data_IF_222433821806
#
_entry.id   IF_222433821806
#
_cell.length_a   1.000
_cell.length_b   1.000
_cell.length_c   1.000
_cell.angle_alpha   90.00
_cell.angle_beta   90.00
_cell.angle_gamma   90.00
#
_symmetry.space_group_name_H-M   'P 1'
#
loop_
_entity.id
_entity.type
_entity.pdbx_description
1 polymer ?
#
# COMPACT_ATOMS: atom_id res chain seq x y z
N UNK A 1 -12.79 -3.02 -16.62
CA UNK A 1 -11.84 -2.52 -15.70
C UNK A 1 -10.51 -4.03 -15.04
N UNK A 2 -9.36 -2.72 -14.92
CA UNK A 2 -8.55 -4.05 -14.56
C UNK A 2 -8.63 -3.58 -12.98
N UNK A 3 -8.70 -4.88 -12.25
CA UNK A 3 -8.71 -4.56 -10.92
C UNK A 3 -6.80 -5.34 -10.07
N UNK A 4 -6.50 -4.33 -9.15
CA UNK A 4 -5.24 -5.36 -8.59
C UNK A 4 -6.10 -5.68 -7.46
N UNK A 5 -5.89 -7.02 -7.04
CA UNK A 5 -6.30 -7.52 -5.81
C UNK A 5 -4.93 -8.12 -4.94
N UNK A 6 -4.63 -7.27 -3.43
CA UNK A 6 -3.77 -7.83 -2.74
C UNK A 6 -4.42 -8.54 -1.77
N UNK A 7 -3.71 -9.60 -1.76
CA UNK A 7 -3.76 -11.03 -0.71
C UNK A 7 -2.27 -10.95 0.24
N UNK A 8 -3.03 -11.31 1.46
CA UNK A 8 -2.43 -11.78 2.06
C UNK A 8 -2.88 -12.28 3.28
N UNK A 9 -2.87 -14.03 3.23
CA UNK A 9 -2.82 -14.89 4.40
C UNK A 9 -1.68 -16.23 4.22
N UNK A 10 -1.56 -16.61 5.11
CA UNK A 10 0.28 -17.76 4.85
C UNK A 10 -0.09 -18.90 4.34
N UNK A 11 -1.80 -19.57 4.93
CA UNK A 11 -2.22 -20.58 4.25
C UNK A 11 -3.01 -20.57 3.25
N UNK A 12 -2.44 -21.32 1.99
CA UNK A 12 -3.45 -21.43 0.85
C UNK A 12 -4.14 -22.12 0.73
N UNK A 13 -5.07 -23.03 2.54
CA UNK A 13 -6.19 -23.59 2.42
C UNK A 13 -6.91 -22.62 3.03
N UNK A 14 -6.76 -20.90 3.55
CA UNK A 14 -7.40 -20.68 4.21
C UNK A 14 -8.70 -20.33 3.86
N UNK A 15 -9.84 -19.90 4.89
CA UNK A 15 -11.00 -19.23 3.91
C UNK A 15 -11.00 -18.62 3.37
N UNK A 16 -9.75 -17.33 3.97
CA UNK A 16 -9.30 -16.12 2.94
C UNK A 16 -8.82 -16.25 1.73
N UNK A 17 -8.38 -17.54 0.94
CA UNK A 17 -7.69 -17.95 0.21
C UNK A 17 -9.25 -18.59 -1.25
N UNK A 18 -10.04 -18.85 0.05
CA UNK A 18 -11.46 -20.01 -0.53
C UNK A 18 -12.27 -17.97 -1.15
N UNK A 19 -11.98 -16.92 -0.76
CA UNK A 19 -12.79 -15.66 -0.82
C UNK A 19 -12.19 -14.78 -1.90
N UNK A 20 -10.55 -15.44 -2.03
CA UNK A 20 -10.27 -14.46 -2.81
C UNK A 20 -10.70 -15.50 -4.46
N UNK A 21 -10.41 -16.74 -4.43
CA UNK A 21 -10.70 -17.30 -5.37
C UNK A 21 -11.79 -17.35 -6.01
N UNK A 22 -12.84 -16.73 -5.32
CA UNK A 22 -14.09 -17.05 -5.65
C UNK A 22 -14.57 -15.17 -5.50
N UNK A 23 -14.25 -14.33 -5.46
CA UNK A 23 -14.11 -12.85 -5.31
C UNK A 23 -13.49 -12.32 -7.18
N UNK A 24 -12.05 -13.37 -7.19
CA UNK A 24 -11.56 -13.30 -8.70
C UNK A 24 -12.55 -13.62 -9.71
N UNK A 25 -13.13 -14.63 -9.40
CA UNK A 25 -13.96 -15.49 -10.44
C UNK A 25 -15.26 -14.54 -10.26
N UNK A 26 -15.73 -13.78 -9.85
CA UNK A 26 -16.75 -12.62 -9.90
C UNK A 26 -16.54 -11.84 -10.34
N UNK A 27 -15.32 -11.21 -10.53
CA UNK A 27 -14.57 -10.01 -10.84
C UNK A 27 -14.50 -10.27 -12.58
N UNK A 28 -13.95 -11.85 -12.78
CA UNK A 28 -14.14 -11.86 -14.69
C UNK A 28 -15.13 -12.27 -15.19
N UNK A 29 -16.36 -13.13 -14.35
CA UNK A 29 -17.66 -13.03 -14.95
C UNK A 29 -18.28 -11.42 -15.24
N UNK A 30 -17.92 -10.70 -14.54
CA UNK A 30 -18.27 -9.50 -14.93
C UNK A 30 -17.98 -8.78 -16.37
N UNK A 31 -16.37 -9.10 -16.94
CA UNK A 31 -15.66 -8.65 -17.59
C UNK A 31 -14.74 -8.13 -17.26
N UNK A 32 -14.15 -7.74 -15.64
CA UNK A 32 -13.24 -7.48 -15.25
C UNK A 32 -11.92 -8.14 -15.64
N UNK A 33 -10.56 -7.77 -15.80
CA UNK A 33 -9.66 -8.00 -15.18
C UNK A 33 -8.82 -8.10 -14.34
N UNK A 34 -8.36 -9.49 -13.71
CA UNK A 34 -7.99 -9.38 -12.10
C UNK A 34 -6.63 -9.82 -12.28
N UNK A 35 -5.37 -8.46 -11.88
CA UNK A 35 -4.38 -8.96 -11.55
C UNK A 35 -4.46 -9.28 -10.02
N UNK A 36 -3.47 -10.77 -9.51
CA UNK A 36 -3.52 -11.05 -8.31
C UNK A 36 -2.33 -10.57 -7.39
N UNK A 37 -1.75 -10.40 -6.58
CA UNK A 37 -0.41 -10.04 -5.61
C UNK A 37 -0.79 -10.67 -4.65
N UNK A 38 -0.32 -12.16 -4.55
CA UNK A 38 -0.41 -12.75 -3.62
C UNK A 38 1.24 -12.70 -2.51
N UNK A 39 1.17 -11.94 -1.71
CA UNK A 39 2.31 -11.07 -0.87
C UNK A 39 3.28 -12.30 -0.13
N UNK A 40 2.66 -13.22 0.29
CA UNK A 40 3.60 -14.49 0.89
C UNK A 40 3.94 -15.73 -0.30
N UNK A 41 3.32 -15.22 -1.65
CA UNK A 41 3.61 -16.40 -2.50
C UNK A 41 4.68 -15.49 -3.26
N UNK A 42 4.52 -14.37 -3.44
CA UNK A 42 6.19 -13.73 -4.04
C UNK A 42 6.86 -13.75 -2.86
N UNK A 43 6.70 -13.88 -1.85
CA UNK A 43 7.93 -13.42 -0.57
C UNK A 43 8.23 -12.01 -0.48
N UNK A 44 7.37 -10.97 -0.02
CA UNK A 44 7.13 -9.90 -0.20
C UNK A 44 7.97 -9.67 1.19
N UNK A 45 9.07 -9.00 1.31
CA UNK A 45 9.46 -8.38 2.54
C UNK A 45 8.58 -7.17 3.37
N UNK A 46 8.06 -7.17 4.28
CA UNK A 46 7.34 -6.35 5.37
C UNK A 46 8.08 -5.26 5.88
N UNK A 47 9.42 -5.59 5.91
CA UNK A 47 9.98 -4.56 6.55
C UNK A 47 10.78 -3.14 6.29
N UNK A 48 10.39 -2.03 6.62
CA UNK A 48 10.57 -0.99 6.25
C UNK A 48 12.43 -0.76 6.35
N UNK A 49 12.95 -0.60 5.59
CA UNK A 49 13.87 -0.27 5.57
C UNK A 49 14.98 0.55 5.08
N UNK A 50 16.40 1.10 5.61
CA UNK A 50 16.87 1.98 5.02
C UNK A 50 16.94 2.19 3.47
N UNK A 51 17.16 1.39 2.25
CA UNK A 51 16.53 1.10 1.21
C UNK A 51 15.14 1.87 1.04
N UNK A 52 14.07 1.84 1.65
CA UNK A 52 13.10 2.49 1.53
C UNK A 52 13.16 3.58 1.26
N UNK A 53 14.29 4.56 2.14
CA UNK A 53 14.17 5.62 2.22
C UNK A 53 14.40 6.84 0.86
N UNK A 54 14.83 5.88 -0.07
CA UNK A 54 14.94 6.34 -1.78
C UNK A 54 13.34 6.48 -2.14
N UNK A 55 12.68 6.04 -1.47
CA UNK A 55 10.56 6.09 -1.92
C UNK A 55 10.22 7.81 -1.35
N UNK A 56 10.62 8.03 -0.31
CA UNK A 56 10.46 8.69 0.36
C UNK A 56 11.27 10.26 0.36
N UNK A 57 12.53 10.26 -0.61
CA UNK A 57 13.18 11.11 -0.92
C UNK A 57 12.77 11.50 -3.06
N UNK A 58 12.07 13.28 -3.30
CA UNK A 58 11.95 13.47 -4.35
C UNK A 58 11.84 14.57 -4.85
N UNK A 59 12.24 14.55 -5.88
CA UNK A 59 13.55 16.13 -6.66
C UNK A 59 11.80 17.35 -6.51
N UNK A 60 10.80 16.90 -6.76
CA UNK A 60 9.91 18.12 -5.94
C UNK A 60 9.11 18.51 -4.78
N UNK A 61 10.30 17.88 -3.68
CA UNK A 61 10.35 18.73 -2.52
C UNK A 61 11.31 20.29 -2.23
N UNK A 62 10.44 21.07 -1.12
CA UNK A 62 10.91 22.00 -1.43
C UNK A 62 12.76 21.95 -0.92
N UNK A 63 13.44 22.98 -1.50
CA UNK A 63 15.06 22.86 -1.38
C UNK A 63 15.03 22.55 0.35
N UNK A 64 15.00 23.59 1.18
CA UNK A 64 15.03 23.74 2.79
C UNK A 64 14.39 22.08 2.95
N UNK A 65 13.62 21.56 2.56
CA UNK A 65 12.96 20.06 3.23
C UNK A 65 14.21 18.94 2.94
N UNK A 66 14.44 19.05 1.75
CA UNK A 66 16.22 18.14 1.21
C UNK A 66 17.59 18.67 2.03
N UNK A 67 17.03 20.17 2.08
CA UNK A 67 18.64 19.99 3.12
C UNK A 67 18.99 19.88 4.24
N UNK A 68 17.67 19.84 4.66
CA UNK A 68 17.12 18.59 6.21
C UNK A 68 17.50 17.32 6.00
N UNK A 69 17.28 17.15 4.85
CA UNK A 69 17.69 15.34 5.24
C UNK A 69 18.77 15.09 4.74
N UNK A 70 19.58 15.36 4.58
CA UNK A 70 21.11 14.86 4.81
C UNK A 70 21.66 14.50 3.72
N UNK A 71 21.27 14.59 2.43
CA UNK A 71 20.97 13.29 1.43
C UNK A 71 22.11 13.18 0.73
N UNK A 72 23.73 13.93 1.84
CA UNK A 72 24.79 13.69 0.92
C UNK A 72 25.30 12.27 1.93
N UNK A 73 25.39 12.63 2.67
CA UNK A 73 25.49 11.91 3.64
C UNK A 73 24.90 10.29 3.47
N UNK A 74 23.52 10.36 3.42
CA UNK A 74 22.87 9.52 2.63
C UNK A 74 23.47 8.81 1.31
N UNK A 75 23.68 9.43 -0.11
CA UNK A 75 24.38 9.16 -0.96
C UNK A 75 25.41 7.93 -0.78
N UNK A 76 26.67 8.38 0.85
CA UNK A 76 28.19 8.40 0.98
C UNK A 76 27.67 7.10 1.78
N UNK A 77 26.76 6.99 2.93
CA UNK A 77 26.21 5.47 3.15
C UNK A 77 25.55 4.56 3.06
N UNK A 78 25.23 4.62 1.63
CA UNK A 78 24.32 3.53 0.58
C UNK A 78 25.76 2.80 -0.54
N UNK A 79 26.98 3.12 -0.50
CA UNK A 79 28.17 2.63 -0.89
C UNK A 79 28.40 1.77 -0.47
N UNK A 80 28.68 0.71 -1.30
CA UNK A 80 29.00 -0.82 -0.46
C UNK A 80 30.77 -0.59 -0.42
N UNK A 81 31.28 0.04 -0.68
CA UNK A 81 32.93 0.00 -0.93
C UNK A 81 33.48 1.21 -1.03
N UNK A 82 34.63 1.40 -0.39
CA UNK A 82 35.81 2.83 -0.84
C UNK A 82 36.01 3.23 -1.76
N UNK A 83 35.76 2.75 -3.02
CA UNK A 83 35.72 3.05 -4.41
C UNK A 83 34.97 3.33 -4.55
N UNK A 84 33.43 3.55 -4.31
CA UNK A 84 32.04 3.63 -4.33
C UNK A 84 32.17 5.08 -4.13
N UNK A 85 32.18 4.92 -2.48
CA UNK A 85 32.34 6.57 -1.63
C UNK A 85 33.07 7.24 -2.29
N UNK A 86 34.05 7.16 -2.96
CA UNK A 86 35.19 7.81 -3.09
C UNK A 86 34.58 8.95 -4.80
N UNK A 87 34.23 8.10 -5.61
CA UNK A 87 33.56 8.23 -6.68
C UNK A 87 32.15 9.34 -6.48
N UNK A 88 31.57 8.37 -5.51
CA UNK A 88 29.97 9.78 -4.99
C UNK A 88 30.41 10.86 -4.41
N UNK A 89 31.86 10.90 -3.94
CA UNK A 89 32.22 12.01 -2.98
C UNK A 89 32.16 13.55 -4.49
N UNK A 90 33.64 12.65 -5.08
CA UNK A 90 33.39 13.45 -6.25
C UNK A 90 32.44 13.60 -7.53
N UNK A 91 31.34 12.90 -7.29
CA UNK A 91 30.55 13.26 -7.41
C UNK A 91 29.62 14.39 -6.92
N UNK A 92 29.72 14.31 -5.44
CA UNK A 92 28.76 15.46 -4.74
C UNK A 92 29.42 16.94 -4.92
N UNK A 93 30.69 16.75 -4.95
CA UNK A 93 31.22 17.82 -5.29
C UNK A 93 30.38 18.56 -6.66
N UNK A 94 30.33 17.70 -7.34
CA UNK A 94 30.13 18.14 -8.95
C UNK A 94 28.35 18.67 -9.09
N UNK A 95 27.90 18.05 -7.75
CA UNK A 95 26.40 18.16 -7.85
C UNK A 95 25.98 18.79 -6.33
N UNK A 96 26.65 19.74 -5.72
CA UNK A 96 25.55 20.54 -4.79
C UNK A 96 24.56 20.61 -4.88
N UNK A 97 23.54 20.69 -5.75
CA UNK A 97 22.55 20.76 -5.72
C UNK A 97 21.32 19.73 -5.08
N UNK A 98 20.54 20.06 -4.08
CA UNK A 98 19.83 19.17 -3.26
C UNK A 98 19.12 18.34 -4.26
N UNK A 99 18.23 18.84 -5.44
CA UNK A 99 17.07 17.99 -6.34
C UNK A 99 17.94 17.01 -7.48
N UNK A 100 19.30 17.58 -7.19
CA UNK A 100 20.06 16.52 -8.57
C UNK A 100 20.26 15.35 -7.52
N UNK A 101 21.23 15.45 -5.98
CA UNK A 101 20.96 14.26 -4.92
C UNK A 101 19.48 13.64 -4.40
N UNK A 102 18.30 14.42 -4.65
CA UNK A 102 17.38 13.94 -4.20
C UNK A 102 16.81 12.90 -5.80
N UNK A 103 17.22 12.84 -6.96
CA UNK A 103 17.01 12.31 -8.30
C UNK A 103 17.89 10.80 -8.11
N UNK A 104 19.23 11.00 -7.55
CA UNK A 104 20.13 10.17 -7.93
C UNK A 104 19.67 8.97 -6.45
N UNK A 105 18.96 9.75 -5.40
CA UNK A 105 18.37 8.69 -4.37
C UNK A 105 17.28 8.00 -4.54
N UNK A 106 16.59 8.71 -5.35
CA UNK A 106 15.41 8.26 -5.90
C UNK A 106 15.32 6.79 -7.16
N UNK A 107 16.89 6.83 -8.00
CA UNK A 107 17.03 5.97 -8.68
C UNK A 107 17.54 4.47 -8.11
N UNK A 108 17.72 4.84 -7.09
CA UNK A 108 18.51 3.70 -6.01
C UNK A 108 16.78 2.70 -5.40
N UNK A 109 15.94 3.52 -5.60
CA UNK A 109 14.50 2.58 -5.07
C UNK A 109 14.54 1.36 -5.01
N UNK A 110 14.17 0.69 -4.24
CA UNK A 110 14.04 -1.13 -4.26
C UNK A 110 12.50 -1.81 -5.84
N UNK A 111 13.40 -2.67 -6.46
CA UNK A 111 13.28 -2.94 -7.43
C UNK A 111 11.47 -3.83 -7.29
N UNK A 112 11.47 -4.43 -5.94
CA UNK A 112 10.25 -4.86 -5.72
C UNK A 112 9.42 -3.99 -5.62
N UNK A 113 9.60 -2.69 -5.14
CA UNK A 113 8.79 -1.14 -4.31
C UNK A 113 8.67 -0.68 -5.84
N UNK A 114 8.80 -0.80 -7.01
CA UNK A 114 8.66 -0.06 -7.96
C UNK A 114 7.98 -1.20 -8.98
N UNK A 115 7.94 -2.03 -8.80
CA UNK A 115 7.06 -3.12 -9.54
C UNK A 115 5.91 -3.13 -8.82
N UNK A 116 5.62 -3.21 -7.50
CA UNK A 116 4.24 -3.49 -6.82
C UNK A 116 3.38 -1.59 -7.42
N UNK A 117 4.59 -0.64 -7.59
CA UNK A 117 4.05 0.63 -7.55
C UNK A 117 3.15 0.57 -9.24
N UNK A 118 3.90 -0.14 -9.97
CA UNK A 118 3.73 -0.14 -11.37
C UNK A 118 2.31 -1.05 -11.93
N UNK A 119 2.21 -2.10 -10.55
CA UNK A 119 0.98 -2.98 -10.58
C UNK A 119 0.09 -1.98 -10.31
N UNK A 120 -0.12 -1.24 -9.08
CA UNK A 120 -1.29 0.06 -8.19
C UNK A 120 -1.32 1.17 -9.55
N UNK A 121 -0.10 1.51 -10.19
CA UNK A 121 -0.39 2.76 -11.00
C UNK A 121 -1.43 2.21 -12.91
N UNK A 122 -1.19 0.73 -12.91
CA UNK A 122 -2.05 0.70 -14.21
C UNK A 122 -3.35 0.10 -13.86
N UNK A 123 -3.26 -0.22 -12.51
CA UNK A 123 -4.93 -0.55 -11.77
C UNK A 123 -5.63 0.37 -11.85
N UNK A 124 -7.10 0.36 -12.14
CA UNK A 124 -8.28 1.19 -12.17
C UNK A 124 -9.19 0.90 -10.84
N UNK A 125 -9.10 -0.01 -10.19
CA UNK A 125 -9.79 -0.55 -9.06
C UNK A 125 -8.83 -1.42 -8.00
N UNK A 126 -8.96 -1.61 -7.03
CA UNK A 126 -7.90 -1.98 -6.32
C UNK A 126 -8.54 -2.67 -5.07
N UNK A 127 -8.26 -4.19 -4.52
CA UNK A 127 -8.43 -5.40 -3.58
C UNK A 127 -7.98 -5.40 -2.65
N UNK A 128 -8.22 -5.80 -2.01
CA UNK A 128 -7.51 -5.79 -0.08
C UNK A 128 -8.19 -7.26 0.30
N UNK A 129 -7.83 -8.33 0.29
CA UNK A 129 -8.42 -9.66 0.59
C UNK A 129 -7.59 -9.87 2.42
N UNK A 130 -7.31 -10.10 3.29
CA UNK A 130 -6.46 -10.25 4.41
C UNK A 130 -7.53 -10.66 5.40
N UNK A 131 -7.30 -11.28 6.41
CA UNK A 131 -7.69 -11.52 7.93
C UNK A 131 -7.68 -10.02 8.58
N UNK A 132 -8.05 -10.05 9.90
CA UNK A 132 -7.79 -8.96 10.84
C UNK A 132 -6.88 -9.62 11.46
N UNK A 133 -5.25 -9.23 12.07
CA UNK A 133 -4.68 -9.46 13.08
C UNK A 133 -4.39 -8.38 13.57
N UNK A 134 -4.20 -8.60 14.81
CA UNK A 134 -3.66 -7.62 15.90
C UNK A 134 -4.57 -6.13 15.30
N UNK A 135 -5.95 -6.43 15.40
CA UNK A 135 -7.12 -5.09 15.47
C UNK A 135 -6.46 -4.35 13.60
N UNK A 136 -5.53 -4.83 12.75
CA UNK A 136 -5.30 -4.60 11.56
C UNK A 136 -5.20 -5.04 10.61
N UNK A 137 -4.24 -4.98 9.39
CA UNK A 137 -4.70 -5.91 8.23
C UNK A 137 -2.78 -6.80 8.91
N UNK A 138 -2.77 -7.79 8.45
CA UNK A 138 -1.24 -8.55 8.63
C UNK A 138 -0.34 -7.81 8.82
N UNK A 139 0.74 -7.58 9.27
CA UNK A 139 2.24 -7.34 8.93
C UNK A 139 2.62 -7.10 7.82
N UNK A 140 2.51 -8.21 7.03
CA UNK A 140 2.88 -8.25 5.29
C UNK A 140 2.16 -7.03 4.39
N UNK A 141 0.84 -7.05 4.91
CA UNK A 141 -0.18 -6.33 3.72
C UNK A 141 0.36 -4.78 4.40
N UNK A 142 0.86 -4.44 5.71
CA UNK A 142 0.75 -3.36 6.71
C UNK A 142 2.20 -2.87 6.07
N UNK A 143 3.51 -3.21 5.99
CA UNK A 143 4.60 -3.21 5.33
C UNK A 143 4.53 -2.92 3.94
N UNK A 144 3.39 -3.79 3.13
CA UNK A 144 3.38 -3.43 1.73
C UNK A 144 2.82 -2.11 1.62
N UNK A 145 1.68 -1.81 2.41
CA UNK A 145 1.44 -0.05 2.74
C UNK A 145 2.64 0.92 2.71
N UNK A 146 3.40 0.44 3.86
CA UNK A 146 4.46 1.53 4.25
C UNK A 146 5.28 1.42 3.28
N UNK A 147 5.44 0.76 2.86
CA UNK A 147 7.21 0.39 1.39
C UNK A 147 6.74 0.97 0.10
N UNK A 148 4.87 0.90 -0.11
CA UNK A 148 4.68 1.06 -1.73
C UNK A 148 3.60 2.34 -1.79
N UNK A 149 3.13 3.00 -0.99
CA UNK A 149 2.71 4.46 -0.85
C UNK A 149 3.54 5.34 -0.50
N UNK A 150 4.18 5.27 -1.12
CA UNK A 150 5.29 6.41 -0.64
C UNK A 150 5.26 7.79 -1.35
N UNK A 151 5.62 8.99 -0.73
CA UNK A 151 6.08 10.24 -1.22
C UNK A 151 6.19 10.65 -3.13
N UNK A 152 5.74 11.30 -3.70
CA UNK A 152 5.18 11.52 -4.95
C UNK A 152 4.98 10.38 -5.67
N UNK A 153 4.32 9.10 -5.54
CA UNK A 153 3.41 7.88 -5.80
C UNK A 153 2.13 8.19 -5.17
N UNK A 154 1.73 7.78 -3.88
CA UNK A 154 0.92 7.85 -3.12
C UNK A 154 -0.08 9.51 -2.85
N UNK A 155 0.87 10.22 -2.48
CA UNK A 155 0.91 11.51 -2.14
C UNK A 155 1.90 12.46 -2.34
N UNK A 156 1.67 13.50 -2.32
CA UNK A 156 2.44 14.39 -1.77
C UNK A 156 2.24 15.38 -0.66
N UNK A 157 3.16 16.60 -0.92
CA UNK A 157 2.91 17.50 0.28
C UNK A 157 2.95 18.80 -0.53
N UNK A 158 1.89 20.11 0.17
CA UNK A 158 2.34 21.72 -0.35
C UNK A 158 2.84 22.23 0.64
N UNK A 159 3.46 23.39 0.88
CA UNK A 159 3.95 24.36 1.84
C UNK A 159 3.60 24.24 3.17
N UNK A 160 1.92 23.66 3.32
CA UNK A 160 1.27 23.50 4.51
C UNK A 160 1.81 22.41 4.99
N UNK A 161 1.53 21.21 4.29
CA UNK A 161 1.75 19.64 4.91
C UNK A 161 3.37 19.57 5.31
N UNK A 162 4.61 20.35 4.74
CA UNK A 162 5.66 20.79 5.28
C UNK A 162 5.70 21.09 6.71
N UNK A 163 4.51 22.21 7.17
CA UNK A 163 4.32 22.54 8.38
C UNK A 163 3.88 21.95 9.54
N UNK A 164 3.09 20.43 8.64
CA UNK A 164 2.45 19.63 9.85
C UNK A 164 1.01 19.82 9.69
N UNK A 165 0.18 20.70 8.92
CA UNK A 165 -1.14 20.96 8.35
C UNK A 165 -1.34 19.83 7.13
N UNK A 166 -2.66 18.86 7.56
CA UNK A 166 -2.95 18.15 7.15
C UNK A 166 -3.58 18.21 5.29
N UNK A 167 -4.31 19.62 5.75
CA UNK A 167 -5.15 20.12 4.48
C UNK A 167 -3.49 20.21 3.42
N UNK A 168 -2.64 20.29 3.74
CA UNK A 168 -1.40 20.69 2.89
C UNK A 168 -1.14 19.58 1.78
N UNK A 169 -1.75 18.10 2.10
CA UNK A 169 -1.97 16.71 1.27
C UNK A 169 -2.21 17.04 0.37
N UNK A 170 -1.78 15.79 -0.85
CA UNK A 170 -2.19 15.98 -2.18
C UNK A 170 -2.37 14.39 -2.13
N UNK A 171 -3.27 13.89 -3.01
CA UNK A 171 -3.55 12.73 -3.40
C UNK A 171 -2.79 12.68 -4.25
N UNK A 172 -2.89 11.55 -4.77
CA UNK A 172 -2.00 11.10 -6.31
C UNK A 172 -2.59 9.56 -7.00
N UNK A 173 -3.11 9.20 -6.00
CA UNK A 173 -4.03 7.96 -6.60
C UNK A 173 -5.52 8.43 -7.13
N UNK A 174 -5.50 7.55 -8.39
CA UNK A 174 -6.62 8.19 -8.80
C UNK A 174 -7.89 6.95 -9.01
N UNK A 175 -7.94 5.80 -8.45
CA UNK A 175 -8.09 4.57 -8.41
C UNK A 175 -10.17 4.74 -8.30
N UNK A 176 -11.02 4.36 -9.15
CA UNK A 176 -12.50 4.28 -8.84
C UNK A 176 -12.83 4.00 -7.57
N UNK A 177 -12.12 2.82 -7.72
CA UNK A 177 -12.58 1.72 -6.11
C UNK A 177 -11.58 1.16 -5.03
N UNK A 178 -11.55 1.17 -4.32
CA UNK A 178 -10.69 0.29 -3.45
C UNK A 178 -12.18 -0.63 -2.65
N UNK A 179 -11.75 -1.93 -2.88
CA UNK A 179 -12.24 -2.83 -1.64
C UNK A 179 -11.47 -3.53 -1.14
N UNK A 180 -12.09 -3.75 0.66
CA UNK A 180 -11.43 -4.48 1.59
C UNK A 180 -12.18 -5.48 2.19
N UNK A 181 -11.68 -7.09 1.80
CA UNK A 181 -12.76 -7.67 2.05
C UNK A 181 -12.19 -9.03 3.03
N UNK A 182 -12.63 -8.37 4.87
CA UNK A 182 -12.26 -8.66 6.07
C UNK A 182 -12.51 -9.68 7.11
N UNK A 183 -12.46 -11.39 6.71
CA UNK A 183 -13.38 -12.05 7.62
C UNK A 183 -12.35 -11.68 9.37
N UNK A 184 -12.93 -12.00 10.37
CA UNK A 184 -13.26 -11.36 11.69
C UNK A 184 -13.49 -12.64 12.57
N UNK A 185 -12.64 -12.62 13.39
CA UNK A 185 -13.05 -14.15 14.61
C UNK A 185 -14.61 -13.52 15.48
N UNK A 186 -14.70 -12.31 15.66
CA UNK A 186 -15.75 -11.73 16.94
C UNK A 186 -17.31 -11.30 15.79
N UNK A 187 -17.84 -11.36 16.37
CA UNK A 187 -19.28 -10.58 16.08
C UNK A 187 -19.18 -9.19 15.81
N UNK A 188 -20.07 -9.03 14.94
CA UNK A 188 -20.36 -7.00 14.73
C UNK A 188 -20.74 -6.22 16.24
N UNK A 189 -21.72 -7.13 16.47
CA UNK A 189 -21.76 -6.32 17.93
C UNK A 189 -20.68 -5.90 18.97
N UNK A 190 -20.00 -7.02 18.80
CA UNK A 190 -18.74 -6.87 19.56
C UNK A 190 -17.37 -5.56 19.43
N UNK A 191 -17.54 -5.72 18.10
CA UNK A 191 -16.66 -4.78 16.68
C UNK A 191 -17.33 -3.49 17.46
N UNK A 192 -19.01 -3.49 17.11
CA UNK A 192 -19.31 -1.68 17.51
C UNK A 192 -19.33 -1.36 18.83
N UNK A 193 -19.63 -2.10 19.73
CA UNK A 193 -19.76 -1.67 21.15
C UNK A 193 -18.39 -1.27 21.28
N UNK A 194 -17.20 -2.22 20.79
CA UNK A 194 -15.78 -1.68 21.39
C UNK A 194 -14.99 -0.87 20.50
N UNK A 195 -16.01 -0.32 19.56
CA UNK A 195 -15.49 1.12 18.77
C UNK A 195 -14.55 0.53 17.62
N UNK A 196 -14.35 -1.21 17.88
CA UNK A 196 -13.04 -0.87 16.31
C UNK A 196 -13.29 -0.90 15.26
N UNK A 197 -14.28 -1.70 14.56
CA UNK A 197 -14.87 -1.09 13.43
C UNK A 197 -14.55 0.37 12.79
N UNK A 198 -14.74 1.35 13.54
CA UNK A 198 -15.12 2.83 13.86
C UNK A 198 -13.26 3.09 13.26
N UNK A 199 -13.08 2.49 14.31
CA UNK A 199 -11.07 2.84 14.48
C UNK A 199 -10.51 2.07 13.02
N UNK A 200 -10.60 1.23 12.76
CA UNK A 200 -10.60 0.26 11.34
C UNK A 200 -10.19 0.96 10.39
N UNK A 201 -11.86 1.60 10.09
CA UNK A 201 -12.31 2.46 9.02
C UNK A 201 -11.73 3.73 9.07
N UNK A 202 -11.21 4.16 10.36
CA UNK A 202 -10.84 5.86 9.76
C UNK A 202 -9.25 4.99 9.32
N UNK A 203 -8.41 4.18 10.26
CA UNK A 203 -7.29 3.86 9.90
C UNK A 203 -7.15 3.66 8.59
N UNK A 204 -7.21 2.39 7.86
CA UNK A 204 -7.67 1.81 6.73
C UNK A 204 -7.89 1.85 5.57
N UNK A 205 -9.61 2.93 5.49
CA UNK A 205 -9.75 3.07 4.96
C UNK A 205 -10.38 4.86 4.74
N UNK A 206 -10.04 5.77 5.25
CA UNK A 206 -10.16 7.12 5.16
C UNK A 206 -8.22 7.54 5.63
N UNK A 207 -7.76 7.02 5.99
CA UNK A 207 -5.97 7.18 5.69
C UNK A 207 -5.46 6.74 5.18
N UNK A 208 -5.81 5.10 5.23
CA UNK A 208 -4.82 4.37 4.01
C UNK A 208 -5.35 4.52 2.63
N UNK A 209 -6.52 4.73 2.43
CA UNK A 209 -6.97 5.22 1.02
C UNK A 209 -7.63 6.16 0.72
N UNK A 210 -8.59 6.75 1.45
CA UNK A 210 -9.27 7.79 0.78
C UNK A 210 -8.11 8.47 0.66
N UNK A 211 -7.00 9.00 1.73
CA UNK A 211 -6.47 10.30 1.61
C UNK A 211 -5.67 10.49 0.47
N UNK A 212 -5.18 9.05 0.37
CA UNK A 212 -4.30 9.00 -0.86
C UNK A 212 -5.24 9.48 -2.13
N UNK A 213 -6.16 9.50 -2.19
CA UNK A 213 -7.12 9.12 -3.36
C UNK A 213 -7.86 8.82 -4.13
N UNK A 214 -7.81 7.39 -3.42
CA UNK A 214 -8.73 5.98 -4.00
C UNK A 214 -10.14 7.41 -3.66
N UNK A 215 -11.39 7.21 -4.36
CA UNK A 215 -12.51 7.73 -4.49
C UNK A 215 -13.61 7.19 -3.83
N UNK A 216 -13.37 5.49 -4.00
CA UNK A 216 -14.89 4.94 -3.05
C UNK A 216 -14.43 3.70 -2.18
N UNK A 217 -14.17 3.97 -1.11
CA UNK A 217 -13.27 2.48 -0.47
C UNK A 217 -14.68 1.94 0.17
N UNK A 218 -14.68 0.32 0.09
CA UNK A 218 -15.93 -0.67 0.61
C UNK A 218 -15.12 -1.28 1.41
N UNK A 219 -15.57 -0.77 2.65
CA UNK A 219 -15.10 -2.08 3.85
C UNK A 219 -15.94 -3.37 4.15
N UNK A 220 -15.64 -4.53 4.08
CA UNK A 220 -16.49 -5.65 4.21
C UNK A 220 -15.78 -6.57 5.38
N UNK A 221 -16.42 -6.40 6.18
CA UNK A 221 -16.35 -7.61 7.17
C UNK A 221 -17.05 -8.88 7.28
N UNK A 222 -16.21 -9.83 7.08
CA UNK A 222 -17.06 -10.46 7.12
C UNK A 222 -17.18 -11.32 8.85
N UNK A 223 -18.41 -11.09 9.68
CA UNK A 223 -17.77 -11.41 11.23
C UNK A 223 -18.14 -12.62 11.45
N UNK A 224 -17.36 -13.17 12.48
CA UNK A 224 -17.54 -14.65 13.17
C UNK A 224 -17.92 -15.35 12.49
N UNK A 225 -16.39 -16.03 11.73
CA UNK A 225 -16.27 -16.16 10.37
C UNK A 225 -16.01 -18.00 11.07
N UNK A 226 -16.44 -18.94 10.91
CA UNK A 226 -16.63 -20.68 11.18
C UNK A 226 -16.45 -21.09 9.86
N UNK A 227 -16.53 -22.59 10.60
CA UNK A 227 -17.01 -23.98 9.17
C UNK A 227 -18.42 -23.57 8.73
N UNK A 228 -18.92 -23.12 9.58
CA UNK A 228 -20.61 -23.07 9.34
C UNK A 228 -21.15 -22.10 8.49
N UNK A 229 -20.34 -21.06 8.65
CA UNK A 229 -20.35 -20.13 7.77
C UNK A 229 -19.88 -19.76 6.76
N UNK A 230 -18.42 -20.36 6.39
CA UNK A 230 -17.64 -19.75 5.49
C UNK A 230 -18.20 -20.11 3.64
N UNK A 231 -19.50 -21.23 3.32
CA UNK A 231 -19.83 -21.44 2.79
C UNK A 231 -20.66 -19.78 2.23
N UNK A 232 -21.49 -19.42 3.11
CA UNK A 232 -21.77 -18.32 2.93
C UNK A 232 -21.06 -16.72 2.69
N UNK A 233 -20.34 -16.86 3.24
CA UNK A 233 -19.03 -15.54 2.77
C UNK A 233 -18.35 -15.94 1.79
N UNK A 234 -18.15 -17.03 1.08
CA UNK A 234 -17.20 -17.65 -0.11
C UNK A 234 -18.56 -17.02 -0.91
N UNK A 235 -19.45 -17.27 -1.31
CA UNK A 235 -20.47 -16.89 -1.97
C UNK A 235 -20.62 -15.26 -1.83
N UNK A 236 -20.76 -14.38 -1.03
CA UNK A 236 -20.93 -12.95 -0.93
C UNK A 236 -19.57 -12.59 -1.53
N UNK A 237 -18.38 -13.41 -1.47
CA UNK A 237 -16.63 -12.82 -2.04
C UNK A 237 -17.27 -12.81 -3.38
N UNK A 238 -17.72 -13.74 -4.06
CA UNK A 238 -18.24 -14.20 -5.38
C UNK A 238 -19.28 -13.03 -6.05
N UNK A 239 -20.09 -12.62 -5.39
CA UNK A 239 -21.28 -11.43 -5.45
C UNK A 239 -20.50 -10.24 -5.20
N UNK A 240 -19.45 -9.69 -4.59
CA UNK A 240 -19.09 -8.59 -4.65
C UNK A 240 -17.88 -8.38 -5.60
N UNK A 241 -17.27 -9.35 -6.13
CA UNK A 241 -16.82 -9.60 -7.21
C UNK A 241 -17.30 -9.28 -8.50
N UNK A 242 -18.22 -9.76 -8.20
CA UNK A 242 -19.56 -9.60 -9.85
C UNK A 242 -19.53 -8.23 -9.54
N UNK A 243 -20.61 -7.46 -8.39
CA UNK A 243 -20.53 -6.18 -8.49
C UNK A 243 -20.01 -5.55 -7.83
N UNK A 244 -18.97 -5.36 -8.37
CA UNK A 244 -17.12 -4.53 -7.92
C UNK A 244 -17.56 -3.03 -8.08
N UNK A 245 -18.21 -2.84 -9.66
CA UNK A 245 -18.37 -1.42 -10.07
C UNK A 245 -19.77 -0.80 -9.78
N UNK A 246 -20.80 -1.72 -9.17
CA UNK A 246 -22.28 -1.18 -9.13
C UNK A 246 -22.74 -0.53 -7.49
#
# INVERSE_FOLDING_TARGET
MRVLTVYAHPNPKSLCHALLDRFVQGLEDAGHECEVVDLHAIGFDPVFGMRDYAGFVHESMPAEVLDQMDLRQRILDSCSNPVQRYLASLWLRRNPDPVAQARLIRKRMPKDIIEQQEKVGRAQGLAFIAPVFWCHFPAILKGWFERVFNYGFAFSLKPEGWRGEVKGRVPLLRHEKALILTPTLFREEDYQKAGLQQAMTTIMDDWGLRYPGVKKVEHVYLFAVDRRSAPEHVERAYRLGKEYLS
#
